data_IF_540274448852
#
_entry.id   IF_540274448852
#
_cell.length_a   1.000
_cell.length_b   1.000
_cell.length_c   1.000
_cell.angle_alpha   90.00
_cell.angle_beta   90.00
_cell.angle_gamma   90.00
#
_symmetry.space_group_name_H-M   'P 1'
#
loop_
_entity.id
_entity.type
_entity.pdbx_description
1 polymer ?
#
# COMPACT_ATOMS: atom_id res chain seq x y z
N UNK A 1 -14.43 8.96 35.48
CA UNK A 1 -14.04 10.36 35.56
C UNK A 1 -12.33 10.15 35.04
N UNK A 2 -11.94 10.35 33.77
CA UNK A 2 -10.63 10.55 33.71
C UNK A 2 -9.78 12.34 33.58
N UNK A 3 -8.71 11.98 34.27
CA UNK A 3 -8.09 12.92 34.62
C UNK A 3 -7.37 14.13 33.87
N UNK A 4 -7.93 15.62 33.99
CA UNK A 4 -7.17 16.56 33.11
C UNK A 4 -5.38 16.60 32.72
N UNK A 5 -5.28 15.55 33.75
CA UNK A 5 -3.40 16.29 33.43
C UNK A 5 -2.34 15.28 32.28
N UNK A 6 -3.19 14.67 31.41
CA UNK A 6 -2.71 14.36 29.77
C UNK A 6 -2.78 15.54 28.46
N UNK A 7 -3.91 16.44 28.62
CA UNK A 7 -3.75 17.77 27.84
C UNK A 7 -3.04 18.87 27.59
N UNK A 8 -2.04 19.05 29.19
CA UNK A 8 -1.13 20.21 28.91
C UNK A 8 -0.30 19.59 29.08
N UNK A 9 0.12 18.65 28.02
CA UNK A 9 2.03 18.06 27.98
C UNK A 9 1.43 18.19 26.50
N UNK A 10 0.81 17.96 25.43
CA UNK A 10 0.40 18.31 24.42
C UNK A 10 0.22 20.20 23.91
N UNK A 11 -0.38 20.88 24.66
CA UNK A 11 -0.37 22.15 24.38
C UNK A 11 1.17 22.37 24.70
N UNK A 12 1.91 22.45 25.61
CA UNK A 12 3.26 22.99 25.49
C UNK A 12 4.58 22.40 24.65
N UNK A 13 3.97 20.98 23.91
CA UNK A 13 4.83 21.04 22.68
C UNK A 13 4.44 21.62 21.58
N UNK A 14 3.00 22.18 21.64
CA UNK A 14 2.44 22.54 20.37
C UNK A 14 3.18 24.16 20.24
N UNK A 15 3.51 24.60 21.51
CA UNK A 15 3.86 26.27 21.76
C UNK A 15 5.47 26.21 21.07
N UNK A 16 6.22 25.22 21.69
CA UNK A 16 7.51 25.37 21.09
C UNK A 16 8.36 24.79 19.40
N UNK A 17 7.27 24.16 19.03
CA UNK A 17 7.60 24.31 17.33
C UNK A 17 6.93 25.36 16.63
N UNK A 18 6.27 26.21 17.41
CA UNK A 18 5.55 27.20 16.64
C UNK A 18 6.75 28.92 16.45
N UNK A 19 7.00 28.47 17.47
CA UNK A 19 8.53 29.83 17.76
C UNK A 19 9.58 29.44 16.84
N UNK A 20 10.14 28.28 16.37
CA UNK A 20 11.12 28.53 15.38
C UNK A 20 10.89 28.51 14.19
N UNK A 21 9.65 28.44 13.88
CA UNK A 21 8.91 29.27 12.48
C UNK A 21 8.80 30.47 12.32
N UNK A 22 8.64 31.23 13.36
CA UNK A 22 8.31 32.65 13.38
C UNK A 22 9.67 33.80 13.52
N UNK A 23 10.88 32.84 13.57
CA UNK A 23 12.27 33.52 13.40
C UNK A 23 12.79 33.80 12.24
N UNK A 24 12.55 32.58 11.38
CA UNK A 24 13.85 32.68 10.09
C UNK A 24 13.67 34.52 9.76
N UNK A 25 14.27 35.42 9.20
CA UNK A 25 14.73 36.06 8.45
C UNK A 25 14.02 36.21 7.20
N UNK A 26 13.29 36.68 6.70
CA UNK A 26 12.72 36.98 5.03
C UNK A 26 13.99 37.79 4.80
N UNK A 27 14.82 37.15 3.84
CA UNK A 27 16.31 37.82 2.76
C UNK A 27 15.75 37.31 1.65
N UNK A 28 15.33 37.99 0.61
CA UNK A 28 14.77 37.36 -0.57
C UNK A 28 16.23 37.08 -0.99
N UNK A 29 16.04 35.66 -1.88
CA UNK A 29 17.15 35.10 -2.53
C UNK A 29 15.96 34.11 -3.49
N UNK A 30 16.01 33.66 -4.67
CA UNK A 30 15.34 32.99 -5.13
C UNK A 30 15.60 31.14 -4.82
N UNK A 31 16.15 31.12 -3.93
CA UNK A 31 15.97 29.69 -3.20
C UNK A 31 15.86 29.73 -1.74
N UNK A 32 15.26 31.03 -1.07
CA UNK A 32 13.89 30.70 -0.07
C UNK A 32 13.34 29.48 0.32
N UNK A 33 13.60 29.09 1.36
CA UNK A 33 13.18 27.60 1.79
C UNK A 33 11.53 27.21 1.83
N UNK A 34 10.90 26.78 0.40
CA UNK A 34 9.38 26.62 0.54
C UNK A 34 9.23 25.49 1.36
N UNK A 35 7.93 25.92 2.69
CA UNK A 35 7.89 24.97 3.56
C UNK A 35 6.21 24.95 3.58
N UNK A 36 5.43 23.85 3.04
CA UNK A 36 4.04 23.64 3.74
C UNK A 36 3.64 22.56 4.91
N UNK A 37 2.72 22.59 5.75
CA UNK A 37 2.16 22.32 6.43
C UNK A 37 0.84 21.48 5.88
N UNK A 38 0.74 20.48 6.27
CA UNK A 38 -1.19 19.80 6.14
C UNK A 38 -1.37 18.99 7.32
N UNK A 39 -2.75 19.27 8.03
CA UNK A 39 -2.84 18.20 8.79
C UNK A 39 -3.67 17.20 8.17
N UNK A 40 -3.95 15.92 8.47
CA UNK A 40 -5.06 15.44 8.22
C UNK A 40 -5.63 14.42 9.42
N UNK A 41 -6.52 14.22 9.67
CA UNK A 41 -7.51 13.59 10.51
C UNK A 41 -8.17 12.18 9.28
N UNK A 42 -8.22 11.16 10.08
CA UNK A 42 -8.98 10.00 9.33
C UNK A 42 -9.71 9.29 10.50
N UNK A 43 -10.99 8.78 10.04
CA UNK A 43 -11.98 8.38 11.12
C UNK A 43 -12.60 6.91 9.98
N UNK A 44 -12.11 5.89 10.55
CA UNK A 44 -12.39 4.92 10.30
C UNK A 44 -13.39 3.77 10.91
N UNK A 45 -14.71 3.20 10.41
CA UNK A 45 -15.91 2.60 10.88
C UNK A 45 -15.55 1.51 10.33
N UNK A 46 -15.68 -0.30 11.21
CA UNK A 46 -15.31 -1.25 10.57
C UNK A 46 -16.69 -1.89 11.01
N UNK A 47 -17.53 -2.64 9.92
CA UNK A 47 -18.65 -4.12 10.66
C UNK A 47 -17.99 -5.22 10.37
N UNK A 48 -17.85 -5.69 11.64
CA UNK A 48 -17.24 -7.28 11.57
C UNK A 48 -18.56 -8.04 11.04
N UNK A 49 -17.48 -9.43 10.90
CA UNK A 49 -18.49 -10.56 10.02
C UNK A 49 -18.17 -11.68 11.13
N UNK A 50 -19.45 -11.59 11.94
CA UNK A 50 -19.71 -12.35 13.33
C UNK A 50 -19.89 -13.84 12.57
N UNK A 51 -20.13 -13.96 11.11
CA UNK A 51 -20.59 -15.25 10.56
C UNK A 51 -18.87 -15.98 10.14
N UNK A 52 -18.23 -15.44 10.72
CA UNK A 52 -16.81 -15.85 9.85
C UNK A 52 -16.22 -17.19 10.52
N UNK A 53 -15.71 -18.28 9.45
CA UNK A 53 -15.30 -18.98 10.29
C UNK A 53 -13.82 -18.54 11.32
N UNK A 54 -13.76 -17.66 11.31
CA UNK A 54 -11.80 -17.01 12.14
C UNK A 54 -12.77 -16.76 13.39
N UNK A 55 -14.29 -16.47 13.87
CA UNK A 55 -14.72 -16.00 14.75
C UNK A 55 -13.97 -16.28 16.27
N UNK A 56 -13.34 -17.59 16.43
CA UNK A 56 -12.73 -18.13 17.78
C UNK A 56 -11.07 -17.02 18.00
N UNK A 57 -10.91 -16.23 17.15
CA UNK A 57 -9.45 -15.77 16.72
C UNK A 57 -9.45 -14.26 16.84
N UNK A 58 -10.80 -13.56 16.07
CA UNK A 58 -10.95 -12.18 16.24
C UNK A 58 -10.80 -11.41 17.35
N UNK A 59 -10.78 -11.52 18.54
CA UNK A 59 -10.51 -10.88 20.01
C UNK A 59 -8.88 -10.44 20.18
N UNK A 60 -8.36 -11.46 19.10
CA UNK A 60 -6.18 -11.47 18.98
C UNK A 60 -6.42 -10.44 18.48
N UNK A 61 -7.22 -9.84 17.10
CA UNK A 61 -6.77 -9.31 15.72
C UNK A 61 -7.69 -7.58 15.81
N UNK A 62 -6.79 -6.84 15.41
CA UNK A 62 -7.46 -5.84 14.59
C UNK A 62 -8.58 -5.25 13.75
N UNK A 63 -8.97 -6.71 13.27
CA UNK A 63 -10.49 -7.08 12.71
C UNK A 63 -11.80 -6.50 13.06
N UNK A 64 -12.37 -5.51 12.19
CA UNK A 64 -13.61 -4.75 13.07
C UNK A 64 -13.18 -3.99 13.90
N UNK A 65 -12.52 -3.66 14.21
CA UNK A 65 -12.43 -2.82 14.98
C UNK A 65 -12.51 -1.35 14.71
N UNK A 66 -12.97 0.02 15.38
CA UNK A 66 -13.19 1.38 14.83
C UNK A 66 -11.55 1.78 15.49
N UNK A 67 -11.12 2.70 14.19
CA UNK A 67 -9.94 3.45 13.98
C UNK A 67 -10.01 4.80 13.72
N UNK A 68 -8.84 5.64 14.27
CA UNK A 68 -8.66 6.93 13.48
C UNK A 68 -7.06 6.86 13.89
N UNK A 69 -6.91 8.20 12.59
CA UNK A 69 -5.35 8.76 12.70
C UNK A 69 -5.52 10.19 11.98
N UNK A 70 -4.28 10.61 13.00
CA UNK A 70 -4.02 12.15 12.71
C UNK A 70 -2.33 12.36 12.41
N UNK A 71 -2.55 12.83 11.30
CA UNK A 71 -1.16 12.88 10.70
C UNK A 71 -0.65 14.78 10.68
N UNK A 72 0.45 15.00 11.26
CA UNK A 72 1.69 16.42 10.51
C UNK A 72 2.37 16.01 9.66
N UNK A 73 1.64 16.47 8.61
CA UNK A 73 2.96 16.82 7.26
C UNK A 73 3.84 17.63 7.04
N UNK A 74 5.01 17.91 7.27
CA UNK A 74 5.40 19.05 6.71
C UNK A 74 6.38 18.54 5.42
N UNK A 75 6.61 19.31 4.69
CA UNK A 75 7.28 19.66 3.43
C UNK A 75 7.92 20.69 3.38
N UNK A 76 9.26 20.90 2.88
CA UNK A 76 10.02 21.35 2.30
C UNK A 76 11.08 21.20 1.32
N UNK A 77 11.50 22.36 0.42
CA UNK A 77 12.58 22.52 -0.06
C UNK A 77 14.25 23.49 0.26
N UNK A 78 14.94 23.00 0.16
CA UNK A 78 16.05 24.45 0.29
C UNK A 78 17.27 23.84 -0.55
N UNK A 79 17.41 24.54 -1.61
CA UNK A 79 18.35 23.98 -2.46
C UNK A 79 18.67 22.58 -3.17
N UNK A 80 19.26 22.02 -3.03
CA UNK A 80 19.36 20.62 -3.55
C UNK A 80 18.86 19.45 -2.67
N UNK A 81 18.29 19.98 -1.48
CA UNK A 81 17.63 19.36 -0.28
C UNK A 81 15.79 19.51 0.18
N UNK A 82 15.51 18.35 -0.26
CA UNK A 82 14.01 18.24 -0.52
C UNK A 82 13.89 16.95 1.45
N UNK A 83 12.78 17.55 2.21
CA UNK A 83 12.36 16.37 3.35
C UNK A 83 10.66 16.84 3.19
N UNK A 84 10.47 15.15 3.50
CA UNK A 84 9.03 15.63 3.46
C UNK A 84 9.63 14.57 5.24
N UNK A 85 8.42 14.74 6.14
CA UNK A 85 8.00 14.29 7.55
C UNK A 85 7.11 14.18 7.80
N UNK A 86 6.33 13.07 8.38
CA UNK A 86 5.13 13.14 9.18
C UNK A 86 4.94 12.66 10.45
N UNK A 87 4.71 13.52 11.69
CA UNK A 87 3.71 12.86 13.11
C UNK A 87 2.41 12.51 12.77
N UNK A 88 2.52 10.96 13.26
CA UNK A 88 1.27 10.26 13.24
C UNK A 88 0.88 9.50 14.85
N UNK A 89 -0.65 10.57 14.83
CA UNK A 89 -0.60 9.33 16.07
C UNK A 89 -2.30 8.23 15.72
N UNK A 90 -2.04 6.92 16.21
CA UNK A 90 -3.22 6.36 15.64
C UNK A 90 -3.84 5.50 16.51
N UNK A 91 -4.92 5.27 16.64
CA UNK A 91 -6.12 4.64 17.68
C UNK A 91 -7.02 3.73 17.39
N UNK A 92 -7.06 3.02 17.79
CA UNK A 92 -7.74 1.77 17.38
C UNK A 92 -8.88 1.14 19.03
N UNK A 93 -9.95 0.98 18.49
CA UNK A 93 -10.93 0.56 19.69
C UNK A 93 -10.40 -1.00 20.61
N UNK A 94 -10.31 -0.35 21.98
CA UNK A 94 -9.73 -1.07 23.01
C UNK A 94 -8.47 -1.43 22.87
N UNK A 95 -7.61 -0.25 22.32
CA UNK A 95 -6.04 -0.25 22.38
C UNK A 95 -5.37 0.76 22.71
N UNK A 96 -4.93 1.08 23.55
CA UNK A 96 -3.75 2.29 23.71
C UNK A 96 -3.16 3.27 22.48
N UNK A 97 -3.22 4.20 22.31
CA UNK A 97 -3.31 5.08 20.91
C UNK A 97 -1.75 5.14 20.62
N UNK A 98 -0.59 4.62 19.39
CA UNK A 98 0.04 4.75 19.05
C UNK A 98 0.37 5.88 18.72
N UNK A 99 1.74 6.71 18.82
CA UNK A 99 2.58 7.46 17.99
C UNK A 99 3.80 7.10 17.15
N UNK A 100 3.59 7.67 15.83
CA UNK A 100 4.81 7.50 15.07
C UNK A 100 5.15 8.54 14.24
N UNK A 101 6.51 8.26 14.36
CA UNK A 101 7.57 9.95 13.52
C UNK A 101 8.14 8.98 12.35
N UNK A 102 7.95 9.53 11.47
CA UNK A 102 8.56 8.89 9.46
C UNK A 102 9.35 10.30 9.03
N UNK A 103 9.87 10.21 8.75
CA UNK A 103 11.05 10.32 7.59
C UNK A 103 10.55 9.92 6.09
N UNK A 104 9.68 10.71 5.45
CA UNK A 104 8.93 10.17 4.45
C UNK A 104 10.05 10.23 3.33
N UNK A 105 10.46 11.15 3.15
CA UNK A 105 11.57 11.25 2.09
C UNK A 105 12.80 12.68 2.68
N UNK A 106 13.92 12.34 2.58
CA UNK A 106 14.93 13.08 3.14
C UNK A 106 16.22 12.87 1.93
N UNK A 107 16.34 13.70 0.88
CA UNK A 107 17.49 13.26 0.20
C UNK A 107 18.09 14.43 -0.78
N UNK A 108 19.31 14.40 -0.94
CA UNK A 108 19.90 15.55 -1.78
C UNK A 108 19.74 14.84 -3.78
N UNK A 109 19.48 16.15 -4.40
CA UNK A 109 19.68 16.00 -5.60
C UNK A 109 20.67 17.04 -6.55
N UNK A 110 21.53 16.46 -6.84
CA UNK A 110 22.72 17.39 -7.60
C UNK A 110 23.08 17.16 -9.22
N UNK A 111 23.97 18.32 -9.88
CA UNK A 111 24.02 17.87 -11.21
C UNK A 111 25.48 17.67 -11.74
N UNK A 112 26.31 16.99 -12.46
CA UNK A 112 27.63 17.06 -12.77
C UNK A 112 27.53 16.68 -14.45
N UNK A 113 28.14 17.43 -14.53
CA UNK A 113 28.43 16.78 -16.51
C UNK A 113 27.34 16.84 -17.03
N UNK A 114 25.63 17.34 -17.04
CA UNK A 114 24.45 16.80 -17.25
C UNK A 114 24.00 15.84 -17.29
N UNK A 115 24.75 14.58 -15.89
CA UNK A 115 24.07 13.83 -15.71
C UNK A 115 23.59 14.18 -13.96
N UNK A 116 22.46 13.36 -13.63
CA UNK A 116 21.78 13.51 -12.27
C UNK A 116 22.48 12.16 -11.32
N UNK A 117 22.61 12.86 -10.08
CA UNK A 117 23.04 12.19 -8.57
C UNK A 117 21.85 12.23 -7.51
N UNK A 118 21.12 11.10 -7.05
CA UNK A 118 20.32 11.58 -6.17
C UNK A 118 21.20 10.34 -4.67
N UNK A 119 20.93 11.47 -3.78
CA UNK A 119 21.37 10.44 -2.33
C UNK A 119 20.58 10.93 -1.39
N UNK A 120 20.19 9.69 -0.53
CA UNK A 120 19.35 10.14 0.63
C UNK A 120 17.70 8.69 0.37
N UNK A 121 16.90 9.09 1.28
CA UNK A 121 15.71 8.54 1.21
C UNK A 121 14.67 9.24 0.20
N UNK A 122 14.32 8.38 -0.70
CA UNK A 122 13.17 9.18 -1.85
C UNK A 122 12.38 8.26 -2.44
N UNK A 123 10.58 8.57 -3.02
CA UNK A 123 9.97 7.95 -3.27
C UNK A 123 10.06 7.51 -4.40
N UNK A 124 10.28 6.03 -5.18
CA UNK A 124 10.68 5.58 -6.23
C UNK A 124 9.76 4.80 -6.98
N UNK A 125 8.87 5.04 -7.57
CA UNK A 125 7.89 4.17 -8.63
C UNK A 125 8.38 4.22 -10.25
N UNK A 126 7.94 3.18 -10.89
CA UNK A 126 7.88 3.28 -12.37
C UNK A 126 7.45 2.11 -12.65
N UNK A 127 6.19 1.60 -12.20
CA UNK A 127 5.11 0.91 -12.72
C UNK A 127 4.22 1.77 -13.43
N UNK A 128 3.33 0.98 -14.55
CA UNK A 128 2.12 1.79 -15.20
C UNK A 128 0.98 1.50 -14.47
N UNK A 129 0.66 0.57 -13.97
CA UNK A 129 -0.21 0.21 -13.54
C UNK A 129 -1.13 0.97 -12.07
N UNK A 130 -2.36 0.77 -11.76
CA UNK A 130 -2.98 1.35 -10.82
C UNK A 130 -3.13 0.25 -9.39
N UNK A 131 -3.92 -0.50 -9.54
CA UNK A 131 -4.10 -1.41 -8.98
C UNK A 131 -3.13 -2.57 -8.33
N UNK A 132 -1.82 -3.14 -9.47
CA UNK A 132 -1.32 -3.90 -9.54
C UNK A 132 -0.32 -3.47 -10.34
N UNK A 133 1.26 -3.46 -9.86
CA UNK A 133 2.37 -2.55 -10.55
C UNK A 133 3.88 -3.72 -10.42
N UNK A 134 3.37 -4.55 -11.24
CA UNK A 134 4.41 -5.32 -11.51
C UNK A 134 6.12 -5.22 -11.26
N UNK A 135 6.20 -4.05 -11.94
CA UNK A 135 7.62 -3.42 -11.67
C UNK A 135 8.05 -2.83 -10.92
N UNK A 136 7.32 -2.47 -9.75
CA UNK A 136 7.61 -1.28 -9.05
C UNK A 136 8.50 -1.78 -8.01
N UNK A 137 9.63 -2.42 -8.15
CA UNK A 137 10.38 -3.68 -7.49
C UNK A 137 11.09 -3.40 -6.69
N UNK A 138 11.34 -1.79 -6.35
CA UNK A 138 12.22 -1.38 -5.30
C UNK A 138 11.29 -0.62 -4.22
N UNK A 139 9.81 0.44 -4.84
CA UNK A 139 9.33 1.17 -3.84
C UNK A 139 8.20 -0.13 -2.84
N UNK A 140 7.73 -0.86 -3.51
CA UNK A 140 6.53 -1.88 -3.80
C UNK A 140 5.70 -1.60 -2.29
N UNK A 141 4.67 -1.02 -2.67
CA UNK A 141 3.29 -0.31 -1.51
C UNK A 141 2.84 -1.41 -1.54
N UNK A 142 1.64 -1.46 -0.86
CA UNK A 142 -0.30 -1.84 -1.05
C UNK A 142 -0.79 -0.59 -1.41
N UNK A 143 -1.42 -0.67 -2.73
CA UNK A 143 -2.19 0.19 -3.30
C UNK A 143 -3.61 0.41 -2.63
N UNK A 144 -4.62 -0.68 -2.07
CA UNK A 144 -5.74 -0.62 -2.10
C UNK A 144 -6.15 -0.35 -0.58
N UNK A 145 -5.71 1.03 0.35
CA UNK A 145 -6.17 1.14 1.50
C UNK A 145 -7.19 2.02 0.56
N UNK A 146 -7.92 2.66 2.13
CA UNK A 146 -9.18 3.46 1.81
C UNK A 146 -8.72 4.93 1.77
N UNK A 147 -7.75 4.87 2.55
CA UNK A 147 -7.24 6.27 2.63
C UNK A 147 -5.57 5.84 3.48
N UNK A 148 -4.53 5.68 2.53
CA UNK A 148 -3.34 5.26 2.91
C UNK A 148 -2.22 6.69 3.01
N UNK A 149 -1.72 6.10 4.49
CA UNK A 149 -0.81 7.08 4.65
C UNK A 149 0.24 7.77 3.83
N UNK A 150 0.70 8.87 3.91
CA UNK A 150 2.04 8.90 3.12
C UNK A 150 3.19 8.27 2.89
N UNK A 151 3.33 8.01 1.55
CA UNK A 151 4.04 7.41 0.66
C UNK A 151 5.90 7.39 1.64
N UNK A 152 6.39 6.03 2.46
CA UNK A 152 7.69 6.35 2.74
C UNK A 152 9.07 5.86 2.07
N UNK A 153 9.82 6.91 1.54
CA UNK A 153 10.60 6.33 0.42
C UNK A 153 12.01 5.36 1.01
N UNK A 154 12.72 4.61 -0.34
CA UNK A 154 13.61 4.00 0.13
C UNK A 154 14.98 4.40 -0.02
N UNK A 155 15.91 4.35 1.25
CA UNK A 155 17.01 5.15 1.16
C UNK A 155 18.08 4.43 -0.16
N UNK A 156 18.30 5.15 -0.68
CA UNK A 156 19.57 5.07 -2.12
C UNK A 156 20.32 6.07 -2.88
N UNK A 157 21.35 5.59 -3.42
CA UNK A 157 21.76 6.06 -4.57
C UNK A 157 21.35 5.87 -5.58
N UNK A 158 20.89 6.99 -6.53
CA UNK A 158 20.88 7.27 -7.72
C UNK A 158 21.80 7.39 -9.03
N UNK A 159 22.37 7.46 -9.87
CA UNK A 159 22.76 8.36 -10.76
C UNK A 159 22.03 8.32 -12.56
N UNK A 160 21.71 9.31 -13.15
CA UNK A 160 20.69 9.06 -13.87
C UNK A 160 20.98 10.00 -14.98
N UNK A 161 20.65 9.57 -16.06
CA UNK A 161 21.02 10.17 -17.27
C UNK A 161 19.55 10.37 -18.10
N UNK A 162 20.19 11.81 -18.92
CA UNK A 162 18.41 12.34 -19.51
C UNK A 162 18.72 12.57 -20.80
N UNK A 163 17.81 11.88 -21.75
CA UNK A 163 18.09 12.63 -23.11
C UNK A 163 16.62 12.89 -23.71
N UNK A 164 16.87 13.37 -25.06
CA UNK A 164 15.40 13.95 -25.61
C UNK A 164 14.15 12.86 -25.26
N UNK A 165 14.62 11.96 -25.49
CA UNK A 165 13.29 10.47 -25.73
C UNK A 165 13.55 9.49 -24.94
N UNK A 166 14.50 9.55 -24.28
CA UNK A 166 14.81 8.90 -23.56
C UNK A 166 15.42 8.83 -21.65
N UNK A 167 15.49 8.00 -21.00
CA UNK A 167 16.67 7.95 -19.64
C UNK A 167 16.98 6.58 -19.24
N UNK A 168 18.16 6.77 -18.51
CA UNK A 168 18.43 5.42 -17.77
C UNK A 168 18.77 6.03 -16.45
N UNK A 169 18.74 4.82 -15.31
CA UNK A 169 19.16 5.40 -14.03
C UNK A 169 20.12 3.52 -13.22
N UNK A 170 21.22 4.02 -12.65
CA UNK A 170 21.41 2.88 -12.27
C UNK A 170 20.91 3.51 -10.54
N UNK A 171 20.30 2.53 -9.75
CA UNK A 171 20.05 2.73 -8.06
C UNK A 171 20.77 1.88 -7.05
N UNK A 172 21.02 2.35 -6.35
CA UNK A 172 21.82 1.33 -4.99
C UNK A 172 20.23 1.57 -4.37
N UNK A 173 19.65 0.32 -3.86
CA UNK A 173 18.82 0.64 -2.82
C UNK A 173 18.83 -0.12 -1.50
N UNK A 174 18.91 0.75 0.06
CA UNK A 174 18.87 -0.03 1.02
C UNK A 174 20.15 -0.72 0.91
N UNK A 175 21.64 0.67 0.58
CA UNK A 175 23.13 -0.25 0.97
C UNK A 175 23.28 -0.53 2.43
N UNK A 176 24.08 -1.79 2.27
CA UNK A 176 24.27 -2.32 3.27
C UNK A 176 23.54 -3.35 3.92
N UNK A 177 22.03 -3.79 3.58
CA UNK A 177 21.32 -4.21 3.94
C UNK A 177 21.30 -5.65 2.79
N UNK A 178 21.07 -6.69 3.39
CA UNK A 178 21.06 -7.94 2.69
C UNK A 178 19.33 -8.78 2.45
N UNK A 179 18.56 -8.79 3.69
CA UNK A 179 17.33 -9.41 3.58
C UNK A 179 16.98 -8.93 5.01
N UNK A 180 15.76 -7.95 5.05
CA UNK A 180 14.82 -7.44 6.19
C UNK A 180 13.40 -7.75 6.11
N UNK A 181 12.83 -7.54 7.23
CA UNK A 181 11.28 -8.04 7.43
C UNK A 181 10.95 -8.00 6.04
N UNK A 182 10.87 -6.75 5.56
CA UNK A 182 9.94 -6.78 4.07
C UNK A 182 10.70 -6.90 2.75
N UNK A 183 10.16 -7.15 1.48
CA UNK A 183 11.05 -7.06 0.52
C UNK A 183 11.50 -5.81 0.09
N UNK A 184 11.37 -4.44 0.61
CA UNK A 184 11.16 -3.18 0.05
C UNK A 184 12.41 -2.51 0.99
N UNK A 185 13.08 -3.23 2.01
CA UNK A 185 14.13 -2.91 2.44
C UNK A 185 15.04 -3.85 2.55
N UNK A 186 15.01 -4.70 1.26
CA UNK A 186 16.23 -5.46 0.69
C UNK A 186 17.43 -4.48 0.27
N UNK A 187 18.63 -4.93 0.52
CA UNK A 187 19.52 -4.40 -0.26
C UNK A 187 19.78 -4.78 -2.10
N UNK A 188 19.65 -3.60 -2.41
CA UNK A 188 19.25 -4.37 -3.97
C UNK A 188 20.05 -3.34 -5.11
N UNK A 189 20.73 -3.74 -6.16
CA UNK A 189 21.06 -3.22 -7.48
C UNK A 189 19.97 -3.12 -8.94
N UNK A 190 19.62 -1.70 -9.21
CA UNK A 190 18.46 -2.27 -10.17
C UNK A 190 19.26 -0.70 -10.84
N UNK A 191 19.03 -1.61 -12.05
CA UNK A 191 19.29 -0.76 -13.46
C UNK A 191 17.66 -0.46 -14.01
N UNK A 192 16.97 1.21 -14.33
CA UNK A 192 15.64 1.54 -15.37
C UNK A 192 16.15 2.32 -16.44
N UNK A 193 15.33 1.77 -17.03
CA UNK A 193 15.48 2.09 -18.92
C UNK A 193 13.97 2.80 -18.91
N UNK A 194 14.43 3.81 -20.35
CA UNK A 194 12.98 5.18 -20.12
C UNK A 194 12.94 5.40 -21.49
N UNK A 195 12.27 4.94 -22.45
CA UNK A 195 12.23 5.08 -23.88
C UNK A 195 10.84 5.51 -24.30
N UNK A 196 10.80 7.20 -25.20
CA UNK A 196 9.49 7.37 -25.76
C UNK A 196 9.79 7.14 -26.89
N UNK A 197 8.41 6.54 -27.75
CA UNK A 197 8.30 6.74 -29.01
C UNK A 197 6.96 7.14 -29.90
N UNK A 198 7.39 8.00 -30.31
CA UNK A 198 5.89 8.64 -30.77
C UNK A 198 5.23 8.93 -29.44
N UNK A 199 3.56 8.24 -29.64
CA UNK A 199 2.84 8.66 -28.06
C UNK A 199 2.92 7.11 -27.42
N UNK A 200 3.99 6.36 -27.48
CA UNK A 200 4.26 5.28 -26.60
C UNK A 200 5.53 5.79 -25.52
N UNK A 201 5.25 5.58 -24.15
CA UNK A 201 6.23 4.95 -22.91
C UNK A 201 6.70 4.00 -22.89
N UNK A 202 8.31 3.60 -23.11
CA UNK A 202 8.44 2.39 -22.26
C UNK A 202 9.11 2.26 -21.46
N UNK A 203 8.57 1.43 -20.75
CA UNK A 203 9.67 1.24 -18.99
C UNK A 203 10.23 -0.21 -19.00
N UNK A 204 11.86 -0.43 -18.58
CA UNK A 204 12.10 -1.46 -18.60
C UNK A 204 12.85 -1.12 -17.01
N UNK A 205 13.14 -2.47 -16.53
CA UNK A 205 13.55 -2.18 -15.48
C UNK A 205 14.90 -3.85 -15.44
N UNK A 206 16.20 -3.92 -14.87
CA UNK A 206 16.97 -5.10 -13.84
C UNK A 206 16.97 -4.84 -12.89
N UNK A 207 16.85 -5.68 -11.57
CA UNK A 207 16.77 -5.80 -10.09
C UNK A 207 17.69 -6.75 -10.01
N UNK A 208 18.99 -6.58 -9.32
CA UNK A 208 19.07 -7.94 -8.35
C UNK A 208 19.47 -8.06 -7.37
N UNK A 209 18.52 -8.93 -6.12
CA UNK A 209 18.67 -8.94 -4.63
C UNK A 209 18.87 -10.21 -4.20
N UNK A 210 19.17 -10.41 -2.77
CA UNK A 210 19.40 -11.54 -2.07
C UNK A 210 17.85 -12.27 -2.07
N UNK A 211 17.24 -11.91 -1.44
CA UNK A 211 15.90 -12.69 -1.55
C UNK A 211 15.19 -13.05 -2.94
N UNK A 212 15.08 -12.16 -3.69
CA UNK A 212 14.58 -12.80 -5.16
C UNK A 212 15.74 -13.27 -6.27
N UNK A 213 16.65 -12.63 -6.29
CA UNK A 213 18.00 -12.78 -7.30
C UNK A 213 17.68 -12.27 -8.09
N UNK A 214 17.88 -12.34 -9.43
CA UNK A 214 18.09 -11.27 -10.81
C UNK A 214 15.63 -11.45 -10.64
N UNK A 215 15.48 -10.09 -11.24
CA UNK A 215 14.17 -9.39 -11.77
C UNK A 215 14.09 -8.58 -13.00
N UNK A 216 13.92 -8.94 -14.15
CA UNK A 216 13.43 -8.35 -15.27
C UNK A 216 12.27 -8.10 -15.65
N UNK A 217 11.63 -6.94 -15.83
CA UNK A 217 10.41 -6.35 -15.96
C UNK A 217 11.00 -5.23 -17.35
N UNK A 218 9.32 -5.11 -18.09
CA UNK A 218 9.47 -3.70 -18.78
C UNK A 218 7.61 -3.43 -18.35
N UNK A 219 7.08 -2.67 -19.03
CA UNK A 219 6.06 -1.23 -19.13
C UNK A 219 5.71 -0.83 -20.16
N UNK A 220 4.67 -0.93 -20.44
CA UNK A 220 4.20 0.33 -21.98
C UNK A 220 2.30 0.94 -21.36
N UNK A 221 3.00 2.62 -21.99
CA UNK A 221 1.79 2.69 -22.13
C UNK A 221 1.29 3.76 -23.28
N UNK A 222 0.27 3.54 -23.59
CA UNK A 222 0.45 4.59 -25.39
C UNK A 222 -0.77 5.06 -25.18
N UNK A 223 -0.82 6.00 -25.49
CA UNK A 223 -2.33 7.00 -25.86
C UNK A 223 -2.63 7.43 -27.48
N UNK A 224 -3.36 6.77 -28.07
CA UNK A 224 -3.80 6.31 -29.48
C UNK A 224 -4.34 7.04 -29.94
N UNK A 225 -5.40 7.76 -28.94
CA UNK A 225 -5.77 9.67 -29.38
C UNK A 225 -6.20 9.78 -27.90
N UNK A 226 -7.11 11.10 -28.47
CA UNK A 226 -7.03 11.85 -26.93
C UNK A 226 -7.84 11.47 -25.60
N UNK A 227 -8.49 10.78 -25.69
CA UNK A 227 -9.30 10.24 -24.63
C UNK A 227 -8.83 9.04 -24.21
N UNK A 228 -8.63 7.82 -24.73
CA UNK A 228 -7.61 6.70 -24.60
C UNK A 228 -6.42 6.38 -24.10
N UNK A 229 -6.02 5.96 -23.05
CA UNK A 229 -4.63 4.99 -22.75
C UNK A 229 -4.56 3.78 -22.51
N UNK A 230 -3.67 2.94 -22.90
CA UNK A 230 -3.58 1.92 -22.52
C UNK A 230 -2.51 1.60 -22.00
N UNK A 231 -2.01 0.50 -21.28
CA UNK A 231 -0.52 -0.35 -20.35
C UNK A 231 -0.78 -1.54 -20.35
N UNK A 232 0.10 -2.21 -19.73
CA UNK A 232 0.88 -3.08 -19.97
C UNK A 232 2.01 -3.61 -19.03
N UNK A 233 2.24 -4.18 -18.03
CA UNK A 233 4.01 -4.62 -16.91
C UNK A 233 3.73 -6.31 -17.05
N UNK A 234 5.00 -6.46 -17.52
CA UNK A 234 5.49 -7.69 -16.83
C UNK A 234 6.60 -7.73 -16.14
N UNK A 235 6.59 -8.69 -14.99
CA UNK A 235 7.93 -9.25 -14.85
C UNK A 235 7.97 -10.51 -14.22
N UNK A 236 9.48 -10.94 -14.88
CA UNK A 236 10.29 -12.06 -14.46
C UNK A 236 10.75 -12.24 -13.13
N UNK A 237 10.86 -13.01 -12.71
CA UNK A 237 11.87 -12.85 -10.85
C UNK A 237 12.40 -14.03 -11.35
N UNK A 238 13.21 -14.68 -10.67
CA UNK A 238 14.29 -15.53 -10.20
C UNK A 238 13.39 -16.39 -9.54
N UNK A 239 12.98 -16.08 -8.26
CA UNK A 239 12.74 -16.88 -7.14
C UNK A 239 11.39 -15.76 -6.76
N UNK A 240 10.19 -16.16 -5.87
CA UNK A 240 9.78 -15.63 -5.43
C UNK A 240 8.90 -16.04 -4.49
N UNK A 241 8.53 -15.26 -3.40
CA UNK A 241 7.85 -15.98 -1.92
C UNK A 241 6.15 -16.03 -2.17
N UNK A 242 5.62 -16.89 -1.19
CA UNK A 242 4.25 -16.86 -1.15
C UNK A 242 4.03 -17.19 0.06
N UNK A 243 2.82 -17.17 0.91
CA UNK A 243 2.72 -17.00 2.69
C UNK A 243 1.16 -17.78 2.32
N UNK A 244 1.44 -19.05 2.51
CA UNK A 244 0.14 -20.54 2.45
C UNK A 244 -0.78 -21.25 3.69
N UNK A 245 -1.46 -21.66 3.80
CA UNK A 245 -2.07 -22.39 4.95
C UNK A 245 -0.77 -23.48 4.73
N UNK A 246 -1.42 -24.38 5.82
CA UNK A 246 -0.18 -25.59 6.37
C UNK A 246 -0.62 -26.66 5.11
N UNK A 247 -0.30 -28.15 4.87
CA UNK A 247 -0.79 -28.86 4.09
C UNK A 247 -2.13 -29.47 4.97
N UNK A 248 -3.03 -29.60 4.21
CA UNK A 248 -4.42 -30.74 4.12
C UNK A 248 -3.80 -31.94 5.26
N UNK A 249 -2.30 -32.69 5.56
CA UNK A 249 -2.03 -33.49 6.24
C UNK A 249 -1.19 -32.90 7.51
N UNK A 250 -1.60 -32.02 7.82
CA UNK A 250 -0.90 -31.37 9.04
C UNK A 250 -1.49 -31.81 10.11
N UNK A 251 -0.65 -32.22 11.25
CA UNK A 251 -1.15 -32.49 12.48
C UNK A 251 -2.24 -31.55 13.28
N UNK A 252 -2.77 -32.08 14.41
CA UNK A 252 -3.49 -31.29 15.04
C UNK A 252 -2.72 -30.51 15.87
N UNK A 253 -1.57 -30.84 16.37
CA UNK A 253 -0.14 -30.39 16.85
C UNK A 253 0.40 -29.04 16.02
N UNK A 254 0.35 -29.04 14.89
CA UNK A 254 1.03 -28.39 13.86
C UNK A 254 -0.68 -27.34 13.29
N UNK A 255 -1.84 -27.81 13.28
CA UNK A 255 -3.09 -26.51 13.16
C UNK A 255 -3.15 -25.60 14.66
N UNK A 256 -2.66 -26.59 15.63
CA UNK A 256 -2.56 -25.54 16.91
C UNK A 256 -1.88 -24.78 17.09
N UNK A 257 -0.42 -24.47 16.19
CA UNK A 257 0.60 -23.88 16.73
C UNK A 257 0.55 -22.69 15.95
N UNK A 258 0.48 -21.47 17.02
CA UNK A 258 0.04 -19.87 16.17
C UNK A 258 1.41 -19.42 15.22
N UNK A 259 2.41 -20.14 15.67
CA UNK A 259 3.98 -19.56 15.09
C UNK A 259 4.19 -20.15 13.71
N UNK A 260 3.52 -21.50 13.38
CA UNK A 260 3.53 -22.51 12.38
C UNK A 260 2.08 -22.00 11.61
N UNK A 261 1.16 -21.19 12.06
CA UNK A 261 0.00 -21.26 11.07
C UNK A 261 -0.03 -20.94 9.78
N UNK A 262 0.83 -20.14 9.20
CA UNK A 262 0.91 -20.46 7.94
C UNK A 262 2.47 -20.73 7.43
N UNK A 263 2.70 -21.46 6.06
CA UNK A 263 4.12 -21.65 5.49
C UNK A 263 4.64 -20.52 4.48
N UNK A 264 5.92 -19.91 4.80
CA UNK A 264 6.34 -18.98 2.99
C UNK A 264 7.11 -20.48 2.63
N UNK A 265 6.77 -20.58 1.37
CA UNK A 265 7.20 -21.23 0.25
C UNK A 265 8.07 -19.84 -1.05
N UNK A 266 9.01 -20.66 -0.98
CA UNK A 266 9.81 -20.04 -2.07
C UNK A 266 9.66 -20.61 -3.63
N UNK A 267 9.21 -19.90 -4.34
CA UNK A 267 8.97 -20.42 -5.29
C UNK A 267 9.90 -20.09 -6.84
N UNK A 268 9.81 -21.09 -7.85
CA UNK A 268 11.10 -20.71 -9.20
C UNK A 268 10.26 -19.61 -10.15
N UNK A 269 10.97 -19.05 -10.36
CA UNK A 269 10.84 -18.31 -11.74
C UNK A 269 9.12 -17.54 -12.09
N UNK A 270 8.50 -17.05 -10.40
CA UNK A 270 7.20 -16.39 -10.88
C UNK A 270 7.14 -15.39 -11.97
N UNK A 271 5.83 -15.36 -12.32
CA UNK A 271 5.80 -13.87 -13.58
C UNK A 271 4.82 -13.40 -12.73
N UNK A 272 4.78 -12.33 -13.06
CA UNK A 272 3.49 -11.15 -12.78
C UNK A 272 2.91 -10.40 -14.34
N UNK A 273 1.87 -10.46 -13.99
CA UNK A 273 1.34 -9.66 -15.62
C UNK A 273 0.55 -8.34 -15.75
N UNK A 274 -0.09 -7.24 -15.95
CA UNK A 274 -0.93 -6.38 -15.46
C UNK A 274 -0.90 -5.96 -17.38
N UNK A 275 -2.51 -6.14 -17.62
CA UNK A 275 -3.04 -5.06 -18.82
C UNK A 275 -4.22 -4.57 -18.67
N UNK A 276 -4.26 -3.59 -18.72
CA UNK A 276 -5.10 -2.36 -18.51
C UNK A 276 -5.29 -1.18 -19.72
N UNK A 277 -6.59 -0.37 -19.55
CA UNK A 277 -6.46 0.90 -20.09
C UNK A 277 -7.39 1.91 -19.13
N UNK A 278 -7.25 3.06 -19.50
CA UNK A 278 -8.05 4.67 -18.91
C UNK A 278 -8.50 5.32 -20.11
N UNK A 279 -10.27 5.86 -20.03
CA UNK A 279 -10.77 6.34 -21.12
C UNK A 279 -11.24 7.20 -20.67
N UNK A 280 -10.90 8.49 -20.63
CA UNK A 280 -11.48 10.24 -20.11
C UNK A 280 -12.32 10.56 -20.92
N UNK A 281 -13.04 11.38 -20.41
CA UNK A 281 -14.19 12.27 -21.59
C UNK A 281 -13.87 13.86 -20.87
N UNK A 282 -14.20 14.53 -21.47
CA UNK A 282 -13.89 16.20 -21.14
C UNK A 282 -14.94 16.74 -20.37
N UNK A 283 -15.97 16.02 -20.23
CA UNK A 283 -17.08 16.53 -19.07
C UNK A 283 -16.59 15.82 -17.52
N UNK A 284 -14.92 15.42 -17.74
CA UNK A 284 -14.57 15.08 -16.33
C UNK A 284 -14.94 13.59 -15.57
N UNK A 285 -15.49 12.73 -16.66
CA UNK A 285 -16.09 10.89 -16.33
C UNK A 285 -14.77 10.40 -16.72
N UNK A 286 -14.09 9.56 -15.84
CA UNK A 286 -13.22 8.31 -16.55
C UNK A 286 -13.37 7.07 -15.89
N UNK A 287 -13.26 6.23 -17.11
CA UNK A 287 -13.42 4.68 -16.66
C UNK A 287 -11.88 4.14 -16.55
N UNK A 288 -11.62 2.95 -15.52
CA UNK A 288 -10.36 2.18 -15.64
C UNK A 288 -10.93 1.44 -15.83
N UNK A 289 -9.79 0.31 -16.27
CA UNK A 289 -9.97 -1.31 -16.19
C UNK A 289 -8.07 -2.03 -16.42
N UNK A 290 -8.45 -3.04 -15.25
CA UNK A 290 -6.82 -3.44 -15.25
C UNK A 290 -7.50 -4.76 -15.29
N UNK A 291 -6.82 -5.50 -15.70
CA UNK A 291 -6.69 -7.34 -15.23
C UNK A 291 -5.31 -7.18 -15.17
N UNK A 292 -4.84 -8.75 -14.20
CA UNK A 292 -3.93 -9.25 -13.82
C UNK A 292 -3.82 -10.52 -13.51
N UNK A 293 -2.77 -10.88 -13.77
CA UNK A 293 -2.01 -12.28 -12.87
C UNK A 293 -0.66 -11.82 -12.08
N UNK A 294 -0.47 -12.55 -10.90
CA UNK A 294 0.25 -12.11 -9.73
C UNK A 294 1.07 -13.85 -9.69
N UNK A 295 2.03 -14.58 -9.94
CA UNK A 295 2.28 -15.45 -9.91
C UNK A 295 2.40 -16.53 -8.29
N UNK A 296 2.82 -14.79 -7.33
CA UNK A 296 2.99 -14.68 -6.04
C UNK A 296 1.80 -14.92 -5.11
N UNK A 297 0.92 -14.69 -5.17
CA UNK A 297 -0.26 -14.18 -4.94
C UNK A 297 -0.95 -15.48 -4.42
N UNK A 298 -1.69 -15.86 -3.78
CA UNK A 298 -2.61 -16.53 -3.21
C UNK A 298 -3.87 -17.01 -4.60
N UNK A 299 -4.16 -18.70 -4.30
CA UNK A 299 -5.09 -19.06 -5.48
C UNK A 299 -6.11 -19.74 -4.77
N UNK A 300 -7.06 -20.09 -5.46
CA UNK A 300 -8.57 -20.32 -5.10
C UNK A 300 -8.43 -21.69 -3.80
N UNK A 301 -7.87 -22.51 -4.12
CA UNK A 301 -7.56 -23.44 -3.48
C UNK A 301 -6.75 -22.83 -1.87
N UNK A 302 -6.13 -22.07 -1.97
CA UNK A 302 -5.07 -21.86 -0.91
C UNK A 302 -6.59 -21.40 0.11
N UNK A 303 -7.71 -20.71 -0.50
CA UNK A 303 -8.39 -19.96 0.51
C UNK A 303 -9.23 -21.30 1.24
N UNK A 304 -9.86 -22.16 0.33
CA UNK A 304 -10.45 -22.93 0.55
C UNK A 304 -10.02 -23.86 1.85
N UNK A 305 -8.57 -24.16 1.21
CA UNK A 305 -7.82 -24.50 2.43
C UNK A 305 -7.97 -23.97 3.74
N UNK A 306 -7.16 -22.63 3.99
CA UNK A 306 -7.21 -21.24 4.95
C UNK A 306 -8.63 -22.18 5.30
N UNK A 307 -9.73 -22.01 4.92
CA UNK A 307 -11.53 -22.18 5.29
C UNK A 307 -11.63 -23.32 6.34
N UNK A 308 -10.88 -24.69 5.35
CA UNK A 308 -11.33 -25.93 6.09
C UNK A 308 -10.59 -26.02 7.70
N UNK A 309 -9.24 -25.31 7.24
CA UNK A 309 -7.78 -25.85 8.84
C UNK A 309 -9.00 -24.38 9.42
N UNK A 310 -9.56 -23.18 9.35
CA UNK A 310 -10.10 -22.38 10.46
C UNK A 310 -11.63 -23.66 10.95
N UNK A 311 -12.15 -23.93 10.35
CA UNK A 311 -13.35 -24.89 10.95
C UNK A 311 -12.82 -26.20 11.11
N UNK A 312 -11.47 -27.26 11.33
CA UNK A 312 -10.84 -27.86 12.24
C UNK A 312 -10.23 -27.26 13.09
N UNK A 313 -9.66 -26.15 13.74
CA UNK A 313 -9.64 -25.82 14.56
C UNK A 313 -11.05 -25.58 15.50
N UNK A 314 -12.13 -24.57 14.98
CA UNK A 314 -13.25 -24.46 15.56
C UNK A 314 -13.65 -25.89 16.02
N UNK A 315 -13.71 -26.99 15.46
CA UNK A 315 -13.95 -28.48 16.01
C UNK A 315 -13.16 -28.91 17.14
N UNK A 316 -12.03 -28.04 17.15
CA UNK A 316 -11.26 -28.75 18.32
C UNK A 316 -11.70 -27.95 19.81
N UNK A 317 -12.48 -26.92 19.36
CA UNK A 317 -13.03 -26.36 21.30
C UNK A 317 -13.74 -27.25 21.67
N UNK A 318 -13.14 -27.34 23.19
CA UNK A 318 -14.48 -28.23 23.77
C UNK A 318 -13.59 -29.41 23.85
N UNK A 319 -12.67 -29.99 23.37
CA UNK A 319 -12.14 -30.71 23.43
C UNK A 319 -11.31 -31.14 24.02
N UNK A 320 -11.30 -32.01 25.24
CA UNK A 320 -10.53 -32.52 26.25
C UNK A 320 -8.88 -32.49 25.96
N UNK A 321 -8.29 -31.39 27.02
CA UNK A 321 -6.79 -31.50 26.51
C UNK A 321 -6.30 -30.30 25.40
N UNK A 322 -7.05 -29.57 25.01
CA UNK A 322 -7.14 -28.56 23.68
C UNK A 322 -7.18 -27.48 24.51
N UNK A 323 -6.06 -26.67 24.27
CA UNK A 323 -6.57 -24.85 25.45
C UNK A 323 -7.21 -24.41 24.23
N UNK A 324 -8.36 -23.53 24.61
CA UNK A 324 -9.32 -22.57 23.81
C UNK A 324 -8.25 -21.39 23.24
N UNK A 325 -7.16 -20.92 24.40
CA UNK A 325 -6.37 -20.32 23.64
C UNK A 325 -5.57 -20.64 22.65
N UNK A 326 -4.86 -21.94 22.31
CA UNK A 326 -4.61 -22.37 21.29
C UNK A 326 -5.17 -22.25 20.15
N UNK A 327 -6.45 -22.48 20.02
CA UNK A 327 -7.43 -22.42 19.08
C UNK A 327 -7.10 -21.12 18.73
N UNK A 328 -8.10 -20.02 19.72
CA UNK A 328 -8.03 -18.61 19.57
C UNK A 328 -6.48 -18.05 18.42
N UNK A 329 -5.34 -18.65 19.33
CA UNK A 329 -4.05 -17.93 18.90
C UNK A 329 -3.68 -18.31 17.51
N UNK A 330 -4.23 -20.04 16.83
CA UNK A 330 -3.66 -20.37 15.28
C UNK A 330 -4.56 -19.94 14.52
N UNK A 331 -5.74 -19.64 15.38
CA UNK A 331 -7.11 -18.91 14.18
C UNK A 331 -6.62 -17.40 13.72
N UNK A 332 -6.01 -16.70 14.86
CA UNK A 332 -5.63 -15.73 15.02
C UNK A 332 -4.37 -15.33 14.12
N UNK A 333 -3.58 -16.21 14.31
CA UNK A 333 -2.65 -16.11 13.34
C UNK A 333 -2.17 -16.77 11.87
N UNK A 334 -3.58 -17.47 12.10
CA UNK A 334 -3.74 -17.76 10.74
C UNK A 334 -4.85 -16.59 9.35
N UNK A 335 -4.93 -15.44 9.91
CA UNK A 335 -5.44 -14.87 9.54
C UNK A 335 -4.46 -13.52 8.63
N UNK A 336 -3.33 -13.77 9.33
CA UNK A 336 -2.01 -13.07 8.62
C UNK A 336 -2.06 -13.56 7.29
N UNK A 337 -2.66 -14.44 6.16
CA UNK A 337 -2.53 -14.64 5.06
C UNK A 337 -3.55 -13.53 4.32
N UNK A 338 -4.53 -12.80 5.04
CA UNK A 338 -5.14 -11.31 5.09
C UNK A 338 -3.92 -10.26 4.54
N UNK A 339 -3.10 -9.96 5.00
CA UNK A 339 -1.68 -9.11 5.16
C UNK A 339 -0.83 -9.42 3.89
N UNK A 340 -1.56 -10.22 2.87
CA UNK A 340 -0.49 -10.34 1.52
C UNK A 340 -0.78 -8.85 0.36
N UNK A 341 -0.15 -8.67 -0.08
CA UNK A 341 -0.17 -7.56 -0.99
C UNK A 341 -1.16 -7.76 -1.91
N UNK A 342 -1.48 -9.27 -2.56
CA UNK A 342 -2.60 -9.28 -3.74
C UNK A 342 -3.07 -10.76 -2.92
N UNK A 343 -4.49 -10.53 -2.96
CA UNK A 343 -5.66 -11.98 -2.01
C UNK A 343 -5.71 -12.55 -3.30
N UNK A 344 -5.62 -12.38 -4.45
CA UNK A 344 -5.85 -13.08 -6.06
C UNK A 344 -4.68 -13.38 -6.73
N UNK A 345 -4.32 -14.41 -7.45
CA UNK A 345 -3.60 -14.61 -8.01
C UNK A 345 -3.93 -14.14 -10.10
N UNK A 346 -5.59 -14.19 -10.04
CA UNK A 346 -6.14 -13.08 -10.84
C UNK A 346 -7.08 -12.35 -10.80
N UNK A 347 -6.82 -11.05 -10.85
CA UNK A 347 -7.73 -10.09 -9.78
C UNK A 347 -7.95 -8.86 -11.51
N UNK A 348 -9.19 -8.35 -11.50
CA UNK A 348 -9.79 -7.28 -12.79
C UNK A 348 -9.99 -5.81 -11.49
N UNK A 349 -9.44 -5.07 -11.62
CA UNK A 349 -10.02 -3.62 -11.01
C UNK A 349 -10.84 -2.70 -12.63
N UNK A 350 -12.17 -2.63 -11.94
CA UNK A 350 -13.13 -1.58 -12.46
C UNK A 350 -12.81 -0.44 -12.04
N UNK A 351 -13.09 0.71 -12.33
CA UNK A 351 -13.16 2.31 -11.77
C UNK A 351 -13.87 3.10 -12.62
N UNK A 352 -14.96 3.82 -11.91
CA UNK A 352 -16.31 4.60 -12.55
C UNK A 352 -15.52 6.04 -11.92
N UNK A 353 -15.29 7.07 -12.14
CA UNK A 353 -15.03 7.93 -11.23
C UNK A 353 -15.58 9.81 -12.12
N UNK A 354 -15.76 10.55 -11.69
CA UNK A 354 -16.58 11.72 -12.26
C UNK A 354 -15.79 13.25 -10.89
N UNK A 355 -14.97 13.91 -11.86
CA UNK A 355 -14.43 14.74 -11.26
C UNK A 355 -15.56 16.19 -12.00
N UNK A 356 -15.78 16.94 -11.26
CA UNK A 356 -16.62 18.17 -11.42
C UNK A 356 -15.27 18.87 -12.28
N UNK A 357 -15.76 19.50 -13.62
CA UNK A 357 -14.89 20.72 -14.48
C UNK A 357 -14.63 21.74 -13.36
N UNK A 358 -15.25 22.42 -12.33
CA UNK A 358 -14.89 23.32 -11.59
C UNK A 358 -14.47 22.71 -10.65
N UNK A 359 -13.93 22.00 -10.15
CA UNK A 359 -12.41 21.71 -9.21
C UNK A 359 -12.90 21.10 -8.16
N UNK A 360 -14.10 20.97 -7.79
CA UNK A 360 -14.59 21.05 -6.05
C UNK A 360 -15.18 19.62 -5.59
N UNK A 361 -16.10 19.03 -6.44
CA UNK A 361 -16.42 17.60 -6.49
C UNK A 361 -15.86 16.72 -7.15
N UNK A 362 -15.83 15.05 -6.61
CA UNK A 362 -15.73 13.95 -7.26
C UNK A 362 -16.24 12.87 -6.42
N UNK A 363 -16.76 12.23 -7.17
CA UNK A 363 -17.26 11.11 -7.03
C UNK A 363 -16.11 9.67 -7.83
N UNK A 364 -16.33 8.37 -6.69
CA UNK A 364 -16.01 7.54 -7.70
C UNK A 364 -16.69 5.79 -7.35
N UNK A 365 -16.63 4.97 -8.06
CA UNK A 365 -16.87 3.59 -7.64
C UNK A 365 -15.65 2.61 -8.15
N UNK A 366 -15.06 1.88 -7.27
CA UNK A 366 -14.14 0.69 -7.48
C UNK A 366 -14.46 -0.33 -7.12
N UNK A 367 -14.77 -1.26 -8.31
CA UNK A 367 -14.53 -2.73 -7.84
C UNK A 367 -13.38 -3.70 -8.59
N UNK A 368 -12.94 -4.51 -7.37
CA UNK A 368 -12.04 -5.17 -7.18
C UNK A 368 -12.15 -7.07 -7.30
N UNK A 369 -12.18 -7.50 -8.84
CA UNK A 369 -12.52 -9.02 -8.29
C UNK A 369 -11.63 -10.10 -8.83
N UNK A 370 -11.78 -11.22 -7.44
CA UNK A 370 -11.07 -11.96 -8.02
C UNK A 370 -11.76 -12.88 -8.78
N UNK A 371 -11.30 -13.11 -9.68
CA UNK A 371 -11.50 -14.44 -10.58
C UNK A 371 -11.21 -15.36 -10.64
N UNK A 372 -10.47 -16.36 -10.03
CA UNK A 372 -10.19 -17.10 -9.40
C UNK A 372 -10.76 -18.06 -8.14
N UNK A 373 -12.19 -17.41 -7.64
CA UNK A 373 -12.75 -17.85 -6.67
C UNK A 373 -13.87 -16.63 -6.41
N UNK A 374 -13.82 -16.10 -7.55
CA UNK A 374 -15.27 -14.85 -7.44
C UNK A 374 -15.43 -13.88 -6.42
N UNK A 375 -14.66 -13.63 -5.52
CA UNK A 375 -14.32 -12.52 -4.40
C UNK A 375 -14.36 -11.45 -4.74
N UNK A 376 -15.14 -10.61 -4.18
CA UNK A 376 -14.62 -9.31 -4.62
C UNK A 376 -15.11 -7.90 -3.50
N UNK A 377 -14.39 -6.68 -4.24
CA UNK A 377 -14.66 -5.47 -3.07
C UNK A 377 -15.42 -4.39 -3.86
N UNK A 378 -15.93 -3.57 -3.07
CA UNK A 378 -16.67 -2.41 -3.90
C UNK A 378 -16.78 -1.39 -2.54
N UNK A 379 -15.39 -0.03 -3.66
CA UNK A 379 -15.48 1.15 -2.70
C UNK A 379 -16.24 2.27 -3.65
N UNK A 380 -17.32 3.35 -2.66
CA UNK A 380 -18.34 4.02 -3.09
C UNK A 380 -17.41 5.40 -2.55
N UNK A 381 -16.55 6.47 -2.97
CA UNK A 381 -16.38 7.70 -2.32
C UNK A 381 -16.58 9.00 -3.17
N UNK A 382 -16.58 9.85 -2.22
CA UNK A 382 -16.91 11.31 -2.56
C UNK A 382 -15.83 12.34 -1.79
N UNK A 383 -15.89 13.04 -2.56
CA UNK A 383 -14.73 14.17 -2.25
C UNK A 383 -15.38 15.53 -2.33
N UNK A 384 -14.62 16.20 -1.45
CA UNK A 384 -15.03 17.84 -1.34
C UNK A 384 -13.79 18.53 -1.13
N UNK A 385 -13.48 19.66 -2.60
CA UNK A 385 -12.43 20.38 -2.50
C UNK A 385 -12.40 21.48 -2.32
N UNK A 386 -12.02 22.45 -1.21
CA UNK A 386 -12.39 23.85 -0.98
C UNK A 386 -10.79 24.50 -0.99
N UNK A 387 -10.26 25.61 -0.57
CA UNK A 387 -9.26 26.05 -0.70
C UNK A 387 -7.94 25.87 0.14
N UNK A 388 -8.45 25.88 1.35
CA UNK A 388 -7.64 24.93 2.34
C UNK A 388 -8.21 23.66 2.80
N UNK A 389 -9.42 23.65 2.90
CA UNK A 389 -9.71 21.99 3.22
C UNK A 389 -10.49 21.21 2.50
N UNK A 390 -9.92 19.76 2.62
CA UNK A 390 -10.53 18.96 1.56
C UNK A 390 -11.19 17.77 2.63
N UNK A 391 -12.13 17.77 2.27
CA UNK A 391 -12.88 16.44 2.81
C UNK A 391 -13.65 15.19 1.80
N UNK A 392 -12.96 13.95 2.50
CA UNK A 392 -13.27 12.85 1.14
C UNK A 392 -13.68 11.45 2.42
N UNK A 393 -15.16 11.53 1.64
CA UNK A 393 -15.67 10.48 2.30
C UNK A 393 -16.45 8.96 1.76
N UNK A 394 -16.10 7.55 2.46
CA UNK A 394 -16.67 6.45 1.16
C UNK A 394 -16.71 5.09 2.18
N UNK A 395 -17.34 4.25 1.09
CA UNK A 395 -17.88 3.19 1.77
C UNK A 395 -17.35 1.84 1.38
N UNK A 396 -16.69 0.68 2.27
CA UNK A 396 -16.19 -0.55 1.16
C UNK A 396 -16.80 -1.41 1.61
N UNK A 397 -17.47 -2.59 1.01
CA UNK A 397 -17.95 -3.95 1.03
C UNK A 397 -16.91 -5.01 0.06
N UNK A 398 -17.12 -6.07 1.36
CA UNK A 398 -16.51 -7.22 0.55
C UNK A 398 -17.55 -8.61 1.09
N UNK A 399 -17.83 -9.14 -0.74
CA UNK A 399 -18.32 -10.06 -0.71
C UNK A 399 -17.80 -11.42 -1.83
N UNK A 400 -18.86 -12.12 -2.11
CA UNK A 400 -18.23 -13.17 -2.98
C UNK A 400 -18.76 -14.36 -2.39
N UNK A 401 -18.18 -16.04 -2.52
CA UNK A 401 -18.89 -17.26 -2.92
C UNK A 401 -18.05 -17.14 -1.29
N UNK A 402 -19.01 -18.40 -0.62
CA UNK A 402 -18.54 -18.63 0.81
C UNK A 402 -16.74 -18.62 0.98
N UNK A 403 -16.57 -19.62 0.11
CA UNK A 403 -15.23 -20.02 0.21
C UNK A 403 -13.72 -18.72 -0.78
N UNK A 404 -14.35 -17.76 -1.42
CA UNK A 404 -13.30 -16.43 -1.79
C UNK A 404 -12.76 -15.77 -0.59
N UNK A 405 -11.32 -15.10 -0.88
CA UNK A 405 -11.07 -14.65 0.06
C UNK A 405 -11.66 -13.56 0.54
N UNK A 406 -12.43 -12.61 -0.19
CA UNK A 406 -13.40 -11.19 -0.05
C UNK A 406 -14.44 -11.86 1.24
N UNK A 407 -15.06 -13.16 0.76
CA UNK A 407 -15.86 -13.51 1.97
C UNK A 407 -15.08 -14.24 2.60
N UNK A 408 -14.07 -14.54 3.18
CA UNK A 408 -13.74 -15.00 4.09
C UNK A 408 -13.09 -13.68 5.14
N UNK A 409 -12.76 -12.63 4.76
CA UNK A 409 -12.18 -11.60 5.50
C UNK A 409 -13.10 -12.05 6.74
N UNK A 410 -12.32 -11.12 7.79
CA UNK A 410 -13.42 -11.32 9.36
C UNK A 410 -14.38 -9.93 8.76
N UNK A 411 -14.24 -8.86 7.74
CA UNK A 411 -15.04 -7.61 7.72
C UNK A 411 -16.08 -8.06 6.67
N UNK A 412 -17.28 -7.28 6.77
CA UNK A 412 -18.25 -6.98 6.24
C UNK A 412 -18.37 -5.81 5.41
N UNK A 413 -17.58 -5.21 5.96
CA UNK A 413 -17.92 -3.35 5.53
C UNK A 413 -16.89 -2.84 6.12
N UNK A 414 -16.37 -1.51 5.70
CA UNK A 414 -15.41 -0.37 6.59
C UNK A 414 -16.32 0.75 5.78
N UNK A 415 -16.49 1.67 5.99
CA UNK A 415 -16.12 3.38 6.13
C UNK A 415 -15.42 4.32 6.38
N UNK A 416 -15.19 5.76 5.94
CA UNK A 416 -14.12 6.27 6.42
C UNK A 416 -14.63 7.67 5.85
N UNK A 417 -14.24 8.49 6.88
CA UNK A 417 -14.05 9.93 6.67
C UNK A 417 -12.80 10.75 6.55
N UNK A 418 -12.27 11.51 5.86
CA UNK A 418 -11.18 12.23 5.93
C UNK A 418 -10.95 13.73 5.59
N UNK A 419 -10.86 14.54 6.60
CA UNK A 419 -10.29 16.15 6.62
C UNK A 419 -8.95 16.01 6.66
N UNK A 420 -8.75 16.76 5.40
CA UNK A 420 -7.13 17.70 5.46
C UNK A 420 -6.93 18.57 5.36
N UNK A 421 -6.15 19.84 5.65
CA UNK A 421 -6.06 21.36 6.24
C UNK A 421 -4.79 21.49 5.59
N UNK A 422 -4.58 22.23 4.74
CA UNK A 422 -3.24 22.95 4.00
C UNK A 422 -3.47 24.13 4.71
N UNK A 423 -2.00 24.54 5.23
CA UNK A 423 -1.45 26.28 5.65
C UNK A 423 -0.95 27.03 5.09
#
# INVERSE_FOLDING_TARGET
MKSPYHQRRLLQGFAAMLSVAAALPASAADDAPDFGWTTRFVGEGHELRRDSPFAAGLDLTSFGRDRYRIEQELRGRAGPVSLLLTATESGQEGAKPAGRFVVNEAYADFSVGGERFTVGKKVLSGDVGYAFRPIDVLQRESRMQMMPPQLEGIPMLSWDNFSTDGAWSLVIANPGHQRRGEAREDGSVAVKLYRRVASADFHGVLRNSKRYGLEAGAAASVVPGDALELHASLLVQRRGERRLPLSDTASIGALLNADGALVTETIASPRKVLLGGTWTTEGGFSMLGEFWWDGTAPAAADWQRLKRQAAQRAALLGVPGVPAAAVAGATAASMRMFDQGNLAQRGMLTRLAWADPGGRWSASADMLKSLGDGGWTLTTAVGWQGEKLRIDAGLRRYGGPADSAYRLLPERAAAFVGLSLAY
#
